data_IF_069900978254
#
_entry.id   IF_069900978254
#
_cell.length_a   1.000
_cell.length_b   1.000
_cell.length_c   1.000
_cell.angle_alpha   90.00
_cell.angle_beta   90.00
_cell.angle_gamma   90.00
#
_symmetry.space_group_name_H-M   'P 1'
#
loop_
_entity.id
_entity.type
_entity.pdbx_description
1 polymer ?
#
# COMPACT_ATOMS: atom_id res chain seq x y z
N UNK A 1 -72.31 12.25 -8.73
CA UNK A 1 -71.08 12.53 -9.28
C UNK A 1 -70.24 13.36 -8.74
N UNK A 2 -70.12 14.77 -9.39
CA UNK A 2 -69.42 16.25 -9.28
C UNK A 2 -68.93 16.35 -7.62
N UNK A 3 -69.82 15.71 -7.01
CA UNK A 3 -69.46 16.21 -5.56
C UNK A 3 -68.57 15.06 -4.74
N UNK A 4 -68.85 13.69 -4.97
CA UNK A 4 -67.42 12.77 -5.11
C UNK A 4 -66.16 13.20 -5.20
N UNK A 5 -66.27 13.62 -6.69
CA UNK A 5 -64.69 13.68 -7.47
C UNK A 5 -64.10 15.07 -6.69
N UNK A 6 -64.71 16.18 -6.29
CA UNK A 6 -64.58 17.14 -5.59
C UNK A 6 -63.77 16.66 -4.87
N UNK A 7 -64.36 15.99 -3.32
CA UNK A 7 -63.50 15.68 -2.41
C UNK A 7 -62.08 14.68 -2.58
N UNK A 8 -62.45 13.54 -3.50
CA UNK A 8 -60.97 12.47 -3.87
C UNK A 8 -60.25 13.29 -4.09
N UNK A 9 -60.13 14.70 -5.14
CA UNK A 9 -59.48 15.56 -5.69
C UNK A 9 -58.43 16.01 -4.23
N UNK A 10 -59.29 16.83 -3.44
CA UNK A 10 -58.73 17.23 -2.55
C UNK A 10 -57.89 16.51 -1.38
N UNK A 11 -58.23 15.05 -0.94
CA UNK A 11 -57.70 14.17 -0.77
C UNK A 11 -56.64 13.80 -1.07
N UNK A 12 -56.72 13.32 -2.33
CA UNK A 12 -55.19 13.47 -3.12
C UNK A 12 -54.26 14.54 -2.80
N UNK A 13 -54.83 15.86 -3.01
CA UNK A 13 -54.00 16.79 -3.17
C UNK A 13 -53.89 17.09 -1.58
N UNK A 14 -54.03 17.01 -0.58
CA UNK A 14 -53.29 16.44 0.80
C UNK A 14 -52.76 15.58 1.29
N UNK A 15 -52.46 14.42 0.22
CA UNK A 15 -51.44 12.92 0.46
C UNK A 15 -50.46 13.69 -0.07
N UNK A 16 -50.58 14.05 -1.39
CA UNK A 16 -49.40 14.89 -2.09
C UNK A 16 -48.87 15.56 -1.51
N UNK A 17 -49.50 16.97 -0.59
CA UNK A 17 -48.25 17.62 0.19
C UNK A 17 -47.82 17.36 1.36
N UNK A 18 -48.52 16.53 1.77
CA UNK A 18 -47.73 15.23 3.36
C UNK A 18 -46.63 14.45 2.54
N UNK A 19 -46.45 14.00 1.32
CA UNK A 19 -45.03 13.82 0.78
C UNK A 19 -44.11 14.52 0.26
N UNK A 20 -44.38 15.39 0.01
CA UNK A 20 -43.59 16.04 -0.40
C UNK A 20 -43.19 17.30 1.38
N UNK A 21 -44.03 17.21 2.29
CA UNK A 21 -43.71 18.13 3.66
C UNK A 21 -42.58 16.76 3.80
N UNK A 22 -42.84 15.25 3.59
CA UNK A 22 -42.02 14.43 4.29
C UNK A 22 -40.64 13.87 3.55
N UNK A 23 -40.63 14.49 2.45
CA UNK A 23 -39.45 14.23 1.02
C UNK A 23 -38.71 15.61 1.54
N UNK A 24 -38.71 16.81 2.10
CA UNK A 24 -38.43 17.52 2.38
C UNK A 24 -37.65 17.72 3.54
N UNK A 25 -38.27 16.77 4.75
CA UNK A 25 -38.14 16.66 5.81
C UNK A 25 -36.63 15.56 6.41
N UNK A 26 -36.49 14.25 5.10
CA UNK A 26 -35.67 13.54 4.93
C UNK A 26 -34.66 14.17 3.76
N UNK A 27 -34.65 14.87 3.20
CA UNK A 27 -33.74 15.71 1.33
C UNK A 27 -33.18 16.64 3.07
N UNK A 28 -33.56 17.72 3.83
CA UNK A 28 -32.97 18.41 4.96
C UNK A 28 -32.18 17.55 6.18
N UNK A 29 -32.49 16.65 6.80
CA UNK A 29 -32.31 15.79 7.73
C UNK A 29 -30.90 15.12 7.26
N UNK A 30 -31.22 14.71 5.81
CA UNK A 30 -29.55 14.22 4.72
C UNK A 30 -28.42 15.34 4.74
N UNK A 31 -29.06 16.77 4.45
CA UNK A 31 -28.02 17.56 4.32
C UNK A 31 -27.18 18.27 5.45
N UNK A 32 -28.30 17.90 6.71
CA UNK A 32 -27.80 18.59 8.15
C UNK A 32 -26.92 17.59 8.63
N UNK A 33 -26.84 15.90 8.70
CA UNK A 33 -26.40 14.99 8.80
C UNK A 33 -24.87 14.93 8.32
N UNK A 34 -24.87 15.26 6.81
CA UNK A 34 -23.59 15.45 6.22
C UNK A 34 -23.04 16.66 6.54
N UNK A 35 -23.77 17.59 6.66
CA UNK A 35 -22.89 19.04 7.37
C UNK A 35 -22.19 18.89 8.94
N UNK A 36 -22.59 18.10 9.39
CA UNK A 36 -22.53 17.90 11.06
C UNK A 36 -21.00 16.90 10.93
N UNK A 37 -21.06 15.81 9.83
CA UNK A 37 -20.31 14.29 9.82
C UNK A 37 -19.13 15.45 8.98
N UNK A 38 -19.07 16.08 8.04
CA UNK A 38 -18.05 16.91 7.74
C UNK A 38 -16.90 18.01 9.04
N UNK A 39 -18.40 18.87 9.61
CA UNK A 39 -17.30 19.19 10.57
C UNK A 39 -16.68 18.77 11.73
N UNK A 40 -17.52 17.58 12.04
CA UNK A 40 -16.98 16.65 13.16
C UNK A 40 -15.59 15.83 12.48
N UNK A 41 -15.86 15.29 11.44
CA UNK A 41 -14.16 14.87 10.73
C UNK A 41 -13.21 16.15 11.09
N UNK A 42 -13.40 17.27 10.55
CA UNK A 42 -12.37 17.82 10.54
C UNK A 42 -11.69 18.21 12.42
N UNK A 43 -13.19 18.60 13.20
CA UNK A 43 -12.39 18.81 14.37
C UNK A 43 -11.88 17.45 14.92
N UNK A 44 -12.47 16.27 14.96
CA UNK A 44 -11.98 15.12 15.72
C UNK A 44 -10.24 14.65 14.79
N UNK A 45 -10.21 15.03 13.33
CA UNK A 45 -9.28 14.83 12.81
C UNK A 45 -7.54 15.30 13.17
N UNK A 46 -8.13 16.91 13.68
CA UNK A 46 -7.29 17.52 14.78
C UNK A 46 -7.47 17.10 15.41
N UNK A 47 -7.87 16.59 16.25
CA UNK A 47 -7.45 15.67 17.45
C UNK A 47 -6.90 14.72 17.92
N UNK A 48 -7.27 13.52 17.01
CA UNK A 48 -6.22 12.81 16.49
C UNK A 48 -4.87 13.06 15.96
N UNK A 49 -4.65 13.92 15.45
CA UNK A 49 -3.53 14.28 15.22
C UNK A 49 -2.35 14.82 16.12
N UNK A 50 -3.06 15.41 17.17
CA UNK A 50 -2.56 15.08 19.09
C UNK A 50 -1.87 14.18 19.43
N UNK A 51 -2.39 13.26 18.85
CA UNK A 51 -1.88 11.58 19.44
C UNK A 51 0.06 11.47 18.85
N UNK A 52 0.71 11.63 19.59
CA UNK A 52 1.79 11.73 19.34
C UNK A 52 2.60 10.19 19.35
N UNK A 53 2.45 9.17 19.90
CA UNK A 53 2.40 7.96 20.27
C UNK A 53 2.14 7.02 19.29
N UNK A 54 2.32 6.24 18.83
CA UNK A 54 1.64 4.44 18.33
C UNK A 54 1.42 3.64 19.37
N UNK A 55 0.59 3.18 19.84
CA UNK A 55 0.89 2.07 21.03
C UNK A 55 -0.17 1.19 20.67
N UNK A 56 -0.54 0.56 19.75
CA UNK A 56 -0.87 -0.43 19.03
C UNK A 56 -0.28 -1.75 18.53
N UNK A 57 0.96 -1.40 18.90
CA UNK A 57 1.89 -2.39 18.15
C UNK A 57 1.57 -3.11 16.65
N UNK A 58 1.46 -2.17 15.82
CA UNK A 58 1.41 -2.80 14.06
C UNK A 58 2.19 -4.03 13.82
N UNK A 59 1.36 -5.17 12.72
CA UNK A 59 1.92 -6.18 12.07
C UNK A 59 2.35 -5.81 10.82
N UNK A 60 3.79 -6.47 10.48
CA UNK A 60 4.47 -6.76 9.56
C UNK A 60 4.35 -7.98 9.12
N UNK A 61 3.50 -7.90 7.93
CA UNK A 61 3.86 -9.49 6.94
C UNK A 61 4.84 -9.60 5.70
N UNK A 62 5.84 -10.37 5.85
CA UNK A 62 6.65 -10.49 4.87
C UNK A 62 6.21 -11.56 3.63
N UNK A 63 6.41 -11.09 2.49
CA UNK A 63 5.89 -11.75 0.94
C UNK A 63 7.07 -12.44 0.40
N UNK A 64 7.10 -13.01 -0.22
CA UNK A 64 8.11 -13.54 -1.17
C UNK A 64 9.36 -13.97 -0.57
N UNK A 65 9.47 -13.71 0.75
CA UNK A 65 10.71 -14.75 1.40
C UNK A 65 10.93 -16.20 1.78
N UNK A 66 11.72 -16.36 2.28
CA UNK A 66 12.16 -17.97 2.95
C UNK A 66 12.04 -18.04 4.64
N UNK A 67 11.82 -18.55 5.08
CA UNK A 67 11.53 -18.20 6.76
C UNK A 67 13.32 -18.67 7.09
N UNK A 68 14.01 -18.87 6.52
CA UNK A 68 15.40 -18.67 6.64
C UNK A 68 16.35 -17.28 6.64
N UNK A 69 15.46 -16.56 5.46
CA UNK A 69 16.05 -15.55 5.52
C UNK A 69 15.45 -14.09 6.55
N UNK A 70 14.66 -14.89 7.14
CA UNK A 70 14.05 -13.90 8.39
C UNK A 70 14.13 -14.21 9.65
N UNK A 71 15.18 -15.02 9.69
CA UNK A 71 15.68 -15.84 11.32
C UNK A 71 16.00 -14.54 12.22
N UNK A 72 16.65 -13.73 11.71
CA UNK A 72 17.40 -12.30 12.03
C UNK A 72 16.72 -11.20 12.18
N UNK A 73 15.88 -10.23 12.45
CA UNK A 73 15.15 -8.54 12.22
C UNK A 73 15.90 -7.74 13.23
N UNK A 74 16.87 -6.96 12.41
CA UNK A 74 16.97 -5.64 13.55
C UNK A 74 16.00 -4.74 13.16
N UNK A 75 15.78 -3.90 14.08
CA UNK A 75 14.83 -2.47 14.12
C UNK A 75 15.74 -1.81 14.42
N UNK A 76 15.40 -0.70 13.97
CA UNK A 76 16.30 0.83 14.44
C UNK A 76 15.21 2.03 14.30
N UNK A 77 14.96 2.76 15.38
CA UNK A 77 14.03 3.64 15.30
C UNK A 77 14.57 5.24 14.73
N UNK A 78 14.60 5.72 13.85
CA UNK A 78 15.65 7.21 12.99
C UNK A 78 14.06 8.10 13.71
N UNK A 79 15.03 8.98 14.57
CA UNK A 79 14.36 9.93 14.63
C UNK A 79 15.14 11.54 14.60
N UNK A 80 15.14 12.58 13.69
CA UNK A 80 15.41 13.36 13.75
C UNK A 80 17.48 13.51 12.98
N UNK A 81 17.30 12.04 12.04
CA UNK A 81 18.32 11.86 11.44
C UNK A 81 19.35 10.91 12.40
N UNK A 82 18.96 10.44 13.77
CA UNK A 82 19.45 10.12 14.72
C UNK A 82 18.90 8.81 14.79
N UNK A 83 19.74 7.85 14.87
CA UNK A 83 19.19 6.34 15.70
C UNK A 83 19.14 6.32 17.21
N UNK A 84 18.09 6.18 17.45
CA UNK A 84 17.43 6.36 19.42
C UNK A 84 17.55 4.73 19.77
N UNK A 85 16.76 3.74 19.03
CA UNK A 85 16.82 2.42 20.03
C UNK A 85 16.99 1.72 18.69
N UNK A 86 17.82 0.74 18.46
CA UNK A 86 18.46 -0.32 17.77
C UNK A 86 17.94 -1.72 18.82
N UNK A 87 17.28 -2.54 18.34
CA UNK A 87 17.01 -4.24 18.95
C UNK A 87 16.61 -5.31 17.71
N UNK A 88 17.21 -5.71 17.66
CA UNK A 88 17.35 -7.85 17.09
C UNK A 88 16.44 -8.21 17.53
N UNK A 89 15.93 -9.16 16.49
CA UNK A 89 14.44 -10.28 17.45
C UNK A 89 14.72 -11.30 16.65
N UNK A 90 14.90 -12.45 16.84
CA UNK A 90 15.55 -13.46 16.41
C UNK A 90 13.56 -14.07 15.87
N UNK A 91 13.79 -15.17 14.86
CA UNK A 91 12.33 -14.90 14.43
C UNK A 91 11.84 -16.57 14.41
N UNK A 92 11.09 -17.22 14.61
CA UNK A 92 10.74 -18.99 14.93
C UNK A 92 9.78 -19.69 13.46
N UNK A 93 10.01 -18.52 12.27
CA UNK A 93 8.77 -18.43 11.02
C UNK A 93 9.33 -20.45 10.80
N UNK A 94 8.43 -20.92 10.90
CA UNK A 94 8.27 -22.48 10.81
C UNK A 94 7.56 -22.55 9.27
N UNK A 95 6.73 -22.22 9.15
CA UNK A 95 6.06 -22.25 7.89
C UNK A 95 5.33 -21.01 6.70
N UNK A 96 5.72 -21.62 5.72
CA UNK A 96 5.55 -20.17 4.49
C UNK A 96 4.64 -19.06 4.33
N UNK A 97 3.34 -19.50 5.28
CA UNK A 97 2.15 -19.10 5.71
C UNK A 97 1.84 -17.74 6.27
N UNK A 98 2.81 -17.96 7.15
CA UNK A 98 2.87 -17.08 8.96
C UNK A 98 3.89 -15.87 9.24
N UNK A 99 4.28 -15.88 7.89
CA UNK A 99 5.95 -14.42 8.04
C UNK A 99 5.33 -13.11 8.32
N UNK A 100 4.64 -12.94 9.66
CA UNK A 100 4.07 -12.23 10.84
C UNK A 100 4.52 -11.89 12.06
N UNK A 101 5.61 -10.47 12.06
CA UNK A 101 6.23 -10.22 13.11
C UNK A 101 5.44 -8.70 13.48
N UNK A 102 4.82 -8.64 15.24
CA UNK A 102 4.83 -7.42 15.62
C UNK A 102 6.02 -6.65 15.81
N UNK A 103 6.15 -4.93 15.62
CA UNK A 103 7.67 -4.24 16.01
C UNK A 103 7.74 -4.54 18.07
N UNK A 104 9.19 -4.62 17.68
CA UNK A 104 9.58 -4.99 19.11
C UNK A 104 9.43 -3.70 20.03
N UNK A 105 9.15 -2.68 19.88
CA UNK A 105 8.54 -1.40 20.61
C UNK A 105 7.05 -1.10 21.28
N UNK A 106 7.35 -1.26 22.78
CA UNK A 106 5.67 -0.92 22.83
C UNK A 106 5.21 0.33 23.00
N UNK A 107 5.83 1.40 22.59
CA UNK A 107 5.34 2.96 21.72
C UNK A 107 6.59 3.43 20.86
N UNK A 108 6.15 4.17 19.65
CA UNK A 108 6.85 4.80 19.41
C UNK A 108 6.28 6.22 18.45
N UNK A 109 6.98 7.28 18.25
CA UNK A 109 6.07 8.23 17.67
C UNK A 109 5.64 8.15 16.58
N UNK A 110 4.57 8.86 16.05
CA UNK A 110 4.23 9.04 14.65
C UNK A 110 5.09 9.45 13.80
N UNK A 111 6.43 10.37 13.92
CA UNK A 111 7.21 10.67 13.50
C UNK A 111 8.25 9.79 13.21
N UNK A 112 8.34 8.82 13.70
CA UNK A 112 9.58 7.95 13.86
C UNK A 112 9.77 7.66 12.37
N UNK A 113 10.82 7.39 11.80
CA UNK A 113 10.68 6.12 10.72
C UNK A 113 11.49 4.97 11.69
N UNK A 114 10.80 3.61 11.66
CA UNK A 114 11.56 2.05 11.71
C UNK A 114 12.04 1.96 10.81
N UNK A 115 13.75 2.00 10.74
CA UNK A 115 14.28 0.77 10.00
C UNK A 115 14.67 -0.75 10.43
N UNK A 116 14.11 -1.53 9.62
CA UNK A 116 13.94 -2.80 9.36
C UNK A 116 15.11 -3.00 8.78
N UNK A 117 16.18 -3.55 9.10
CA UNK A 117 17.42 -4.27 8.23
C UNK A 117 17.20 -5.91 8.53
N UNK A 118 17.06 -6.82 7.25
CA UNK A 118 16.97 -8.06 7.35
C UNK A 118 18.61 -8.67 7.44
N UNK A 119 18.64 -10.03 7.77
CA UNK A 119 20.47 -10.57 7.85
C UNK A 119 21.01 -10.64 7.07
N UNK A 120 20.50 -10.49 5.03
CA UNK A 120 21.02 -10.31 4.21
C UNK A 120 21.16 -8.69 3.81
N UNK A 121 21.13 -7.87 5.15
CA UNK A 121 21.19 -6.44 4.53
C UNK A 121 20.33 -5.43 4.08
N UNK A 122 19.24 -5.97 3.70
CA UNK A 122 17.97 -5.20 3.10
C UNK A 122 17.27 -4.40 3.93
N UNK A 123 17.44 -3.11 3.83
CA UNK A 123 16.66 -2.20 4.72
C UNK A 123 15.08 -1.74 3.70
N UNK A 124 14.25 -1.71 5.11
CA UNK A 124 12.97 -1.29 4.58
C UNK A 124 13.09 -0.27 5.70
N UNK A 125 12.49 1.13 5.13
CA UNK A 125 11.92 2.53 6.00
C UNK A 125 10.54 2.24 6.20
N UNK A 126 9.97 2.19 6.90
CA UNK A 126 8.73 2.31 7.80
C UNK A 126 8.47 3.42 8.43
N UNK A 127 7.23 4.20 8.10
CA UNK A 127 6.95 5.21 8.53
C UNK A 127 5.30 5.71 8.75
N UNK A 128 4.82 6.74 8.92
CA UNK A 128 3.63 7.00 8.45
C UNK A 128 2.65 6.65 9.22
N UNK A 129 2.67 5.39 10.05
CA UNK A 129 1.95 5.41 10.93
C UNK A 129 1.14 6.28 11.93
N UNK A 130 -0.21 6.40 11.83
CA UNK A 130 -0.87 7.21 12.31
C UNK A 130 -2.64 6.93 13.17
N UNK A 131 -3.24 7.66 13.27
CA UNK A 131 -4.64 7.90 13.66
C UNK A 131 -5.46 8.45 12.90
N UNK A 132 -6.53 7.96 12.56
CA UNK A 132 -7.79 8.76 11.73
C UNK A 132 -8.90 9.17 12.37
N UNK A 133 -9.97 10.00 11.71
CA UNK A 133 -10.69 10.41 12.72
C UNK A 133 -12.04 9.08 11.91
N UNK A 134 -12.59 8.35 12.80
CA UNK A 134 -13.50 7.04 12.73
C UNK A 134 -15.27 7.85 12.67
N UNK A 135 -15.97 7.93 11.87
CA UNK A 135 -17.12 8.35 12.19
C UNK A 135 -18.20 7.32 11.99
N UNK A 136 -19.06 7.24 12.83
CA UNK A 136 -20.24 6.40 13.24
C UNK A 136 -21.69 6.14 12.20
N UNK A 137 -21.89 5.57 11.22
CA UNK A 137 -22.75 5.61 10.48
C UNK A 137 -23.86 4.91 10.89
N UNK A 138 -25.29 4.58 11.06
CA UNK A 138 -26.09 3.78 11.00
C UNK A 138 -26.75 3.80 9.58
N UNK A 139 -28.00 2.82 10.18
CA UNK A 139 -28.83 2.79 8.48
C UNK A 139 -29.40 4.19 7.97
N UNK A 140 -29.57 5.50 8.78
CA UNK A 140 -29.86 6.32 8.63
C UNK A 140 -29.14 7.64 7.98
N UNK A 141 -27.89 7.04 8.35
CA UNK A 141 -26.81 8.14 8.06
C UNK A 141 -25.54 8.26 9.24
N UNK A 142 -24.73 9.38 9.36
CA UNK A 142 -23.91 9.98 10.65
C UNK A 142 -25.18 9.81 12.06
N UNK A 143 -24.40 9.07 12.64
CA UNK A 143 -24.93 9.45 14.03
C UNK A 143 -24.66 10.28 15.41
N UNK A 144 -23.62 11.40 15.04
CA UNK A 144 -23.53 12.15 15.59
C UNK A 144 -22.14 11.57 16.57
N UNK A 145 -21.81 9.81 16.48
CA UNK A 145 -20.60 9.49 17.41
C UNK A 145 -19.33 8.94 16.57
N UNK A 146 -17.98 9.23 17.07
CA UNK A 146 -17.08 9.07 16.30
C UNK A 146 -15.90 8.86 17.00
N UNK A 147 -14.85 8.27 16.90
CA UNK A 147 -13.48 8.07 17.28
C UNK A 147 -12.04 7.90 16.81
N UNK A 148 -10.80 8.29 17.63
CA UNK A 148 -9.59 7.53 16.76
C UNK A 148 -9.35 6.42 16.86
N UNK A 149 -9.24 6.19 15.73
CA UNK A 149 -8.43 4.61 14.98
C UNK A 149 -7.72 4.57 14.59
N UNK A 150 -6.72 3.76 15.01
CA UNK A 150 -5.22 3.49 14.53
C UNK A 150 -5.20 3.21 12.90
N UNK A 151 -4.48 3.83 11.99
CA UNK A 151 -4.21 3.58 10.60
C UNK A 151 -3.38 2.20 10.48
N UNK A 152 -3.56 1.33 9.53
CA UNK A 152 -2.90 -0.10 9.59
C UNK A 152 -2.04 0.84 8.26
N UNK A 153 -2.57 1.59 7.65
CA UNK A 153 -1.32 2.00 6.19
C UNK A 153 -0.06 2.52 6.90
N UNK A 154 0.75 2.98 6.18
CA UNK A 154 1.98 2.84 6.45
C UNK A 154 2.57 3.46 5.01
N UNK A 155 3.88 4.28 5.46
CA UNK A 155 4.75 3.95 3.89
C UNK A 155 6.32 3.09 4.13
N UNK A 156 6.26 2.57 3.50
CA UNK A 156 7.69 1.45 3.26
C UNK A 156 8.87 1.92 2.28
N UNK A 157 10.01 2.60 1.90
CA UNK A 157 10.80 2.84 1.33
C UNK A 157 9.65 3.69 0.24
N UNK A 158 8.78 4.96 0.61
CA UNK A 158 8.21 5.44 -0.18
C UNK A 158 6.91 4.76 -1.49
N UNK A 159 6.64 3.98 -0.64
CA UNK A 159 5.69 3.43 -0.94
C UNK A 159 4.39 3.30 0.16
N UNK A 160 3.18 3.58 -0.12
CA UNK A 160 1.82 2.90 0.71
C UNK A 160 1.98 2.00 0.76
N UNK A 161 1.37 1.10 1.83
CA UNK A 161 1.67 -0.32 1.93
C UNK A 161 0.68 -0.86 3.78
N UNK A 162 -0.19 -1.59 3.47
CA UNK A 162 -0.54 -1.93 5.16
C UNK A 162 0.17 -2.65 5.77
N UNK A 163 1.53 -2.39 5.89
CA UNK A 163 2.84 -3.60 6.71
C UNK A 163 2.97 -4.17 6.02
N UNK A 164 2.62 -4.58 4.21
CA UNK A 164 3.54 -5.38 3.27
C UNK A 164 4.68 -5.09 3.35
N UNK A 165 5.41 -5.82 3.32
CA UNK A 165 7.34 -6.03 2.77
C UNK A 165 6.94 -7.01 1.94
N UNK A 166 7.65 -6.69 0.58
CA UNK A 166 7.77 -7.55 -0.13
C UNK A 166 9.48 -7.62 -0.48
N UNK A 167 9.89 -8.80 -0.78
CA UNK A 167 11.42 -9.14 -0.97
C UNK A 167 12.01 -8.40 -2.02
N UNK A 168 11.11 -7.84 -3.28
CA UNK A 168 11.87 -6.92 -4.06
C UNK A 168 11.70 -5.32 -3.73
N UNK A 169 11.21 -5.05 -2.56
CA UNK A 169 10.75 -3.64 -2.10
C UNK A 169 12.47 -2.70 -1.92
N UNK A 170 13.28 -3.79 -1.08
CA UNK A 170 14.57 -3.76 -0.45
C UNK A 170 15.16 -2.97 -0.68
N UNK A 171 16.28 -2.15 0.10
CA UNK A 171 17.01 -1.28 -0.33
C UNK A 171 18.53 -1.82 0.32
N UNK A 172 19.52 -2.35 -0.75
CA UNK A 172 20.95 -2.49 -0.10
C UNK A 172 21.57 -1.12 0.12
N UNK A 173 21.25 -0.15 -0.69
CA UNK A 173 22.06 0.93 -0.83
C UNK A 173 21.27 2.24 -0.50
N UNK A 174 21.18 2.51 0.49
CA UNK A 174 19.60 3.57 0.79
C UNK A 174 20.11 4.75 -0.42
N UNK A 175 21.68 5.05 0.11
CA UNK A 175 21.51 6.38 -0.65
C UNK A 175 21.76 6.52 -2.83
N UNK A 176 21.76 5.06 -2.88
CA UNK A 176 21.67 4.89 -4.02
C UNK A 176 20.23 4.39 -4.42
N UNK A 177 19.36 3.71 -4.17
CA UNK A 177 18.25 3.02 -3.97
C UNK A 177 17.03 4.55 -3.68
N UNK A 178 17.09 5.28 -3.01
CA UNK A 178 15.89 6.64 -2.64
C UNK A 178 16.12 7.23 -3.93
N UNK A 179 17.51 7.19 -5.13
CA UNK A 179 17.02 8.05 -6.54
C UNK A 179 16.43 6.92 -7.49
N UNK A 180 16.27 5.67 -6.88
CA UNK A 180 15.45 4.43 -7.81
C UNK A 180 13.55 4.88 -7.82
N UNK A 181 13.24 5.07 -8.62
CA UNK A 181 11.68 4.64 -8.56
C UNK A 181 11.16 3.87 -9.66
N UNK A 182 10.25 3.33 -8.77
CA UNK A 182 9.57 1.53 -9.53
C UNK A 182 8.36 2.69 -10.18
N UNK A 183 7.88 1.92 -11.56
CA UNK A 183 6.99 2.47 -11.96
C UNK A 183 5.66 1.23 -12.15
N UNK A 184 4.57 1.42 -11.35
CA UNK A 184 4.02 0.31 -11.51
C UNK A 184 3.37 -0.18 -13.06
N UNK A 185 3.19 -1.53 -13.21
CA UNK A 185 2.73 -1.68 -14.80
C UNK A 185 1.25 -1.68 -14.94
N UNK A 186 0.47 -1.52 -13.93
CA UNK A 186 -1.00 -1.10 -13.47
C UNK A 186 -1.20 0.40 -14.01
N UNK A 187 0.02 1.01 -13.18
CA UNK A 187 0.04 2.74 -13.28
C UNK A 187 -0.51 3.50 -14.61
N UNK A 188 -1.17 4.49 -14.78
CA UNK A 188 -1.26 5.15 -15.84
C UNK A 188 0.21 5.69 -16.77
N UNK A 189 1.04 6.12 -16.26
CA UNK A 189 2.28 6.54 -16.09
C UNK A 189 3.43 5.89 -16.83
N UNK A 190 3.18 4.18 -16.75
CA UNK A 190 3.46 3.16 -17.53
C UNK A 190 3.78 3.14 -18.62
N UNK A 191 2.53 2.76 -19.22
CA UNK A 191 2.69 3.10 -20.70
C UNK A 191 2.54 4.68 -21.39
N UNK A 192 2.86 5.75 -20.60
CA UNK A 192 3.43 6.88 -21.28
C UNK A 192 4.74 6.84 -20.92
N UNK A 193 5.48 6.56 -20.08
CA UNK A 193 6.82 5.89 -19.91
C UNK A 193 7.71 5.03 -21.09
N UNK A 194 6.69 3.63 -21.13
CA UNK A 194 7.46 2.79 -21.90
C UNK A 194 7.28 3.21 -22.92
N UNK A 195 5.98 4.08 -23.42
CA UNK A 195 5.99 4.66 -25.17
C UNK A 195 7.41 5.73 -25.35
N UNK A 196 8.19 6.38 -24.40
CA UNK A 196 9.64 7.16 -24.62
C UNK A 196 10.43 6.40 -24.99
N UNK A 197 10.52 5.18 -24.05
CA UNK A 197 11.96 4.18 -24.41
C UNK A 197 12.10 3.71 -25.54
N UNK A 198 13.18 3.40 -25.80
CA UNK A 198 13.79 2.90 -27.29
C UNK A 198 13.32 1.63 -27.67
N UNK A 199 13.47 0.76 -26.65
CA UNK A 199 13.14 -0.54 -26.61
C UNK A 199 12.11 -0.44 -26.15
N UNK A 200 10.96 -1.22 -26.72
CA UNK A 200 9.33 -0.93 -26.73
C UNK A 200 9.06 -2.25 -25.72
N UNK A 201 7.77 -2.25 -24.85
CA UNK A 201 7.63 -3.29 -24.20
C UNK A 201 7.56 -4.56 -24.89
N UNK A 202 6.56 -5.03 -26.12
CA UNK A 202 6.97 -5.91 -26.56
C UNK A 202 8.12 -6.44 -27.07
N UNK A 203 9.30 -5.53 -27.56
CA UNK A 203 10.80 -5.81 -27.85
C UNK A 203 10.97 -6.68 -26.26
N UNK A 204 11.06 -6.02 -25.30
CA UNK A 204 11.50 -6.23 -24.64
C UNK A 204 11.13 -7.72 -23.58
N UNK A 205 9.73 -7.81 -23.99
CA UNK A 205 9.18 -9.24 -23.47
C UNK A 205 9.74 -10.36 -24.31
N UNK A 206 9.80 -9.87 -25.89
CA UNK A 206 10.51 -10.76 -26.74
C UNK A 206 12.27 -11.30 -26.62
N UNK A 207 12.91 -10.18 -26.17
CA UNK A 207 14.28 -10.13 -25.61
C UNK A 207 14.17 -11.40 -24.32
N UNK A 208 13.21 -10.87 -23.49
CA UNK A 208 13.00 -11.77 -22.20
C UNK A 208 12.37 -13.27 -22.71
N UNK A 209 11.47 -13.49 -23.60
CA UNK A 209 11.37 -14.74 -23.92
C UNK A 209 12.67 -15.27 -24.73
N UNK A 210 13.22 -14.96 -25.29
CA UNK A 210 14.23 -15.17 -26.12
C UNK A 210 15.99 -15.88 -24.91
N UNK A 211 15.75 -15.27 -23.80
CA UNK A 211 17.04 -15.23 -22.74
C UNK A 211 16.41 -16.07 -21.67
N UNK A 212 14.95 -16.86 -21.30
CA UNK A 212 14.54 -17.43 -20.50
C UNK A 212 14.97 -18.56 -19.97
N UNK A 213 15.60 -19.14 -18.88
CA UNK A 213 16.28 -20.62 -18.52
C UNK A 213 15.28 -21.13 -18.64
N UNK A 214 13.71 -21.18 -18.22
CA UNK A 214 12.64 -21.74 -17.97
C UNK A 214 11.86 -22.04 -19.42
N UNK A 215 12.27 -23.29 -19.56
CA UNK A 215 11.99 -23.42 -20.56
C UNK A 215 9.93 -23.90 -20.89
N UNK A 216 9.85 -24.65 -19.91
CA UNK A 216 8.70 -25.90 -19.97
C UNK A 216 7.40 -24.66 -19.10
N UNK A 217 7.67 -23.52 -18.28
CA UNK A 217 7.00 -22.81 -17.46
C UNK A 217 6.77 -20.99 -18.14
N UNK A 218 5.73 -21.07 -18.70
CA UNK A 218 5.20 -19.42 -19.45
C UNK A 218 4.77 -18.56 -18.14
N UNK A 219 6.29 -18.52 -17.39
CA UNK A 219 5.80 -17.67 -16.21
C UNK A 219 6.76 -16.36 -16.66
N UNK A 220 5.83 -15.06 -17.52
CA UNK A 220 6.30 -13.58 -17.73
C UNK A 220 5.73 -12.66 -16.32
N UNK A 221 6.61 -12.74 -14.76
CA UNK A 221 5.43 -11.95 -14.14
C UNK A 221 6.35 -10.01 -14.36
N UNK A 222 5.67 -9.24 -15.33
CA UNK A 222 5.94 -8.07 -15.26
C UNK A 222 5.90 -7.61 -13.51
N UNK A 223 6.96 -6.79 -13.25
CA UNK A 223 7.17 -6.00 -12.01
C UNK A 223 6.97 -4.63 -12.08
N UNK A 224 7.37 -4.03 -13.27
CA UNK A 224 7.67 -2.78 -13.80
C UNK A 224 8.50 -2.38 -14.30
N UNK A 225 8.81 -0.73 -14.09
CA UNK A 225 9.62 0.06 -14.70
C UNK A 225 10.45 0.49 -13.66
N UNK A 226 11.81 0.13 -13.39
CA UNK A 226 12.50 0.87 -12.79
C UNK A 226 13.54 1.86 -13.50
N UNK A 227 13.19 3.16 -12.46
CA UNK A 227 13.97 4.60 -13.25
C UNK A 227 14.62 4.93 -12.21
N UNK A 228 15.67 4.77 -12.56
CA UNK A 228 17.37 5.22 -11.88
C UNK A 228 17.93 6.41 -12.75
N UNK A 229 18.99 7.01 -11.94
CA UNK A 229 19.10 8.42 -12.19
C UNK A 229 20.50 8.30 -14.02
N UNK A 230 20.96 7.18 -14.08
CA UNK A 230 21.82 6.65 -15.32
C UNK A 230 20.92 5.89 -16.40
N UNK A 231 20.47 5.14 -15.59
CA UNK A 231 19.32 4.15 -16.74
C UNK A 231 18.04 3.69 -15.90
N UNK A 232 16.88 3.38 -17.14
CA UNK A 232 16.08 2.36 -16.66
C UNK A 232 15.69 1.48 -17.14
N UNK A 233 15.06 0.51 -16.52
CA UNK A 233 14.79 -0.86 -16.69
C UNK A 233 13.45 -1.69 -16.89
N UNK A 234 13.08 -2.58 -17.77
CA UNK A 234 12.07 -3.22 -17.59
C UNK A 234 12.37 -4.45 -16.72
N UNK A 235 11.28 -4.39 -15.42
CA UNK A 235 11.79 -5.83 -14.88
C UNK A 235 10.09 -6.86 -14.97
N UNK A 236 11.42 -7.89 -15.01
CA UNK A 236 10.74 -9.11 -15.02
C UNK A 236 10.92 -10.61 -13.95
N UNK A 237 9.97 -10.89 -13.59
CA UNK A 237 10.34 -11.89 -12.55
C UNK A 237 9.74 -13.28 -13.49
N UNK A 238 10.85 -14.45 -13.54
CA UNK A 238 10.90 -15.84 -14.49
C UNK A 238 11.25 -16.72 -13.13
N UNK A 239 9.71 -17.29 -12.66
CA UNK A 239 9.78 -18.67 -11.89
C UNK A 239 10.71 -19.93 -12.20
N UNK A 240 11.34 -20.16 -11.06
CA UNK A 240 12.30 -21.76 -11.67
C UNK A 240 11.23 -23.05 -11.61
N UNK A 241 11.37 -23.48 -12.37
CA UNK A 241 10.92 -24.74 -12.26
C UNK A 241 10.98 -25.90 -11.39
N UNK A 242 11.84 -25.92 -10.71
CA UNK A 242 12.58 -26.92 -9.83
C UNK A 242 12.08 -25.96 -8.14
N UNK A 243 11.72 -24.90 -8.23
CA UNK A 243 11.45 -24.44 -7.01
C UNK A 243 10.52 -23.54 -7.93
N UNK A 244 9.81 -23.24 -7.40
CA UNK A 244 8.44 -22.26 -7.97
C UNK A 244 8.40 -20.68 -6.83
N UNK A 245 8.98 -21.23 -5.72
CA UNK A 245 9.30 -19.64 -4.57
C UNK A 245 10.23 -18.88 -5.19
N UNK A 246 11.06 -19.28 -6.02
CA UNK A 246 12.59 -18.48 -6.68
C UNK A 246 12.07 -18.22 -7.90
N UNK A 247 12.01 -16.88 -7.61
CA UNK A 247 11.89 -15.80 -8.94
C UNK A 247 13.35 -15.13 -9.18
N UNK A 248 13.35 -15.66 -10.55
CA UNK A 248 14.86 -14.87 -11.29
C UNK A 248 14.42 -13.52 -10.99
N UNK A 249 14.89 -12.17 -10.98
CA UNK A 249 14.32 -10.88 -11.68
C UNK A 249 15.16 -10.84 -12.91
N UNK A 250 14.61 -10.19 -13.72
CA UNK A 250 15.08 -10.02 -15.34
C UNK A 250 14.94 -8.28 -15.54
N UNK A 251 16.30 -7.79 -15.17
CA UNK A 251 16.10 -6.43 -15.90
C UNK A 251 16.72 -6.62 -17.37
N UNK A 252 15.99 -5.70 -18.07
CA UNK A 252 16.04 -5.26 -19.47
C UNK A 252 16.33 -3.80 -19.60
N UNK A 253 17.56 -3.08 -19.80
CA UNK A 253 17.84 -1.88 -20.38
C UNK A 253 16.58 -0.97 -21.44
N UNK A 254 15.95 -0.64 -20.96
CA UNK A 254 14.62 0.26 -21.62
C UNK A 254 15.79 1.18 -23.22
N UNK A 255 16.94 1.41 -23.15
CA UNK A 255 18.07 1.97 -23.74
C UNK A 255 18.36 1.49 -25.05
N UNK A 256 19.09 0.09 -24.53
CA UNK A 256 20.41 -0.76 -24.69
C UNK A 256 19.62 -2.52 -25.22
N UNK A 257 18.34 -2.72 -24.65
CA UNK A 257 18.52 -4.06 -24.54
C UNK A 257 18.85 -5.01 -23.66
N UNK A 258 20.02 -4.42 -23.30
CA UNK A 258 20.65 -5.27 -22.47
C UNK A 258 20.16 -6.12 -21.24
N UNK A 259 20.49 -7.18 -20.95
CA UNK A 259 19.96 -8.32 -20.44
C UNK A 259 20.70 -8.35 -18.61
N UNK A 260 19.98 -7.83 -17.22
CA UNK A 260 21.12 -8.78 -16.41
C UNK A 260 19.41 -9.17 -15.79
N UNK A 261 19.97 -10.84 -14.86
CA UNK A 261 19.85 -11.18 -14.21
C UNK A 261 20.36 -11.13 -13.03
N UNK A 262 19.12 -11.98 -12.35
CA UNK A 262 19.68 -11.81 -10.32
C UNK A 262 18.99 -13.13 -10.16
N UNK A 263 19.40 -14.16 -9.74
CA UNK A 263 19.29 -15.14 -9.18
C UNK A 263 18.68 -15.42 -7.79
N UNK A 264 19.43 -13.70 -7.06
CA UNK A 264 18.60 -14.17 -5.40
C UNK A 264 18.52 -12.70 -5.12
N UNK A 265 17.52 -12.13 -6.30
CA UNK A 265 17.68 -10.68 -6.27
C UNK A 265 16.95 -10.36 -4.91
N UNK A 266 17.06 -8.95 -4.22
CA UNK A 266 17.96 -8.17 -4.67
C UNK A 266 19.84 -8.63 -4.25
N UNK A 267 19.92 -9.74 -3.85
CA UNK A 267 21.19 -10.21 -3.59
C UNK A 267 21.69 -10.90 -4.30
N UNK A 268 22.67 -10.03 -5.22
CA UNK A 268 24.07 -10.88 -5.67
C UNK A 268 25.16 -9.88 -5.92
N UNK A 269 26.38 -9.89 -5.27
CA UNK A 269 27.42 -9.30 -5.99
C UNK A 269 27.41 -9.31 -7.66
#
# INVERSE_FOLDING_TARGET
MKRFFKGSLIAVGVLVLLAAIFVGLVWWSMQRSKANAESDAEALSKACDTAKYITENPQLTFLKFTPTELQTLRFQILRDGKITNDTSVKTAFKDKENLKINFPYKKFLKTDTIILTLQSQLKYYVSGYGHYAYLHYGMFGYVGSSDCRFSENCVINNVVSTGIIEKFDGWLDPEKSKHIRTIQPVAAEYEAFAAKCKIKLKEAEQIFINNRKNEHLYSMLTYGIEVGPEASYYIFGEERESKRDYIDIVKINTETGKIKRYTNYPFDK
#
